data_IF_466401113279
#
_entry.id   IF_466401113279
#
_cell.length_a   1.000
_cell.length_b   1.000
_cell.length_c   1.000
_cell.angle_alpha   90.00
_cell.angle_beta   90.00
_cell.angle_gamma   90.00
#
_symmetry.space_group_name_H-M   'P 1'
#
loop_
_entity.id
_entity.type
_entity.pdbx_description
1 polymer ?
#
# COMPACT_ATOMS: atom_id res chain seq x y z
N UNK A 1 -66.17 -6.78 -61.15
CA UNK A 1 -66.24 -8.04 -61.14
C UNK A 1 -65.13 -9.03 -60.66
N UNK A 2 -65.42 -10.26 -59.89
CA UNK A 2 -64.69 -10.61 -58.89
C UNK A 2 -64.30 -10.33 -57.52
N UNK A 3 -65.10 -10.49 -56.57
CA UNK A 3 -64.88 -11.80 -55.91
C UNK A 3 -63.42 -11.70 -54.89
N UNK A 4 -63.11 -11.28 -53.54
CA UNK A 4 -63.60 -11.95 -52.17
C UNK A 4 -62.86 -13.23 -51.85
N UNK A 5 -62.19 -13.63 -50.84
CA UNK A 5 -61.55 -14.12 -49.96
C UNK A 5 -61.15 -13.69 -48.43
N UNK A 6 -61.74 -13.66 -47.54
CA UNK A 6 -61.71 -13.54 -46.28
C UNK A 6 -60.86 -14.30 -45.69
N UNK A 7 -60.26 -13.87 -44.42
CA UNK A 7 -59.87 -14.69 -43.38
C UNK A 7 -59.53 -13.38 -42.06
N UNK A 8 -60.09 -12.93 -41.12
CA UNK A 8 -60.82 -13.35 -39.68
C UNK A 8 -59.33 -13.33 -39.07
N UNK A 9 -59.98 -12.85 -37.60
CA UNK A 9 -58.66 -12.58 -36.07
C UNK A 9 -58.88 -11.67 -35.63
N UNK A 10 -59.53 -11.15 -34.98
CA UNK A 10 -59.37 -11.05 -33.13
C UNK A 10 -58.48 -10.40 -32.39
N UNK A 11 -59.10 -9.36 -31.73
CA UNK A 11 -58.60 -9.31 -30.45
C UNK A 11 -57.17 -9.34 -29.66
N UNK A 12 -56.18 -7.98 -29.31
CA UNK A 12 -56.54 -8.22 -28.08
C UNK A 12 -55.75 -7.01 -27.34
N UNK A 13 -56.22 -6.44 -26.87
CA UNK A 13 -55.47 -5.30 -25.81
C UNK A 13 -54.47 -6.03 -24.76
N UNK A 14 -53.03 -5.38 -24.56
CA UNK A 14 -52.50 -6.09 -23.76
C UNK A 14 -52.61 -4.67 -22.58
N UNK A 15 -53.16 -5.14 -21.74
CA UNK A 15 -52.63 -4.16 -20.08
C UNK A 15 -51.08 -4.27 -19.99
N UNK A 16 -50.18 -3.86 -19.76
CA UNK A 16 -48.40 -3.22 -19.45
C UNK A 16 -48.83 -3.68 -17.71
N UNK A 17 -48.43 -4.93 -16.97
CA UNK A 17 -48.51 -4.58 -15.73
C UNK A 17 -47.55 -4.23 -15.29
N UNK A 18 -47.46 -3.34 -14.51
CA UNK A 18 -46.50 -2.66 -13.97
C UNK A 18 -45.94 -3.85 -13.02
N UNK A 19 -44.82 -3.78 -12.58
CA UNK A 19 -44.03 -5.22 -11.68
C UNK A 19 -43.27 -4.59 -10.58
N UNK A 20 -43.66 -3.87 -8.91
CA UNK A 20 -43.02 -3.27 -8.35
C UNK A 20 -42.00 -4.74 -8.17
N UNK A 21 -40.10 -3.88 -7.57
CA UNK A 21 -39.35 -4.48 -7.51
C UNK A 21 -39.39 -4.97 -5.86
N UNK A 22 -39.84 -5.80 -5.30
CA UNK A 22 -39.20 -5.77 -3.70
C UNK A 22 -37.80 -5.32 -3.29
N UNK A 23 -37.50 -4.77 -2.30
CA UNK A 23 -36.03 -5.20 -2.17
C UNK A 23 -35.73 -6.18 -0.57
N UNK A 24 -34.92 -6.77 -1.15
CA UNK A 24 -34.18 -7.86 -0.35
C UNK A 24 -34.18 -7.35 1.13
N UNK A 25 -34.54 -7.82 2.19
CA UNK A 25 -33.91 -7.44 3.97
C UNK A 25 -32.79 -8.04 4.08
N UNK A 26 -32.06 -7.34 4.67
CA UNK A 26 -31.16 -7.55 5.46
C UNK A 26 -30.14 -8.27 5.20
N UNK A 27 -29.18 -6.81 4.73
CA UNK A 27 -27.67 -7.50 4.92
C UNK A 27 -26.72 -7.54 6.24
N UNK A 28 -26.46 -8.94 6.73
CA UNK A 28 -26.11 -8.98 7.94
C UNK A 28 -24.61 -8.51 7.61
N UNK A 29 -24.31 -7.73 8.35
CA UNK A 29 -22.58 -6.99 8.81
C UNK A 29 -22.21 -8.78 9.18
N UNK A 30 -21.68 -9.46 8.52
CA UNK A 30 -20.61 -10.58 8.74
C UNK A 30 -19.41 -9.84 8.49
N UNK A 31 -18.65 -9.21 9.82
CA UNK A 31 -17.67 -8.83 9.77
C UNK A 31 -16.53 -10.05 9.45
N UNK A 32 -16.03 -10.39 8.59
CA UNK A 32 -15.45 -10.95 7.95
C UNK A 32 -14.03 -11.21 9.23
N UNK A 33 -13.58 -12.23 9.60
CA UNK A 33 -12.18 -11.42 10.55
C UNK A 33 -11.49 -11.69 9.49
N UNK A 34 -10.31 -10.52 9.94
CA UNK A 34 -9.13 -10.36 9.36
C UNK A 34 -8.02 -11.82 9.60
N UNK A 35 -7.65 -12.43 8.39
CA UNK A 35 -6.75 -13.47 8.83
C UNK A 35 -5.90 -13.14 8.90
N UNK A 36 -5.07 -12.92 9.92
CA UNK A 36 -4.06 -12.98 10.05
C UNK A 36 -2.98 -14.10 10.11
N UNK A 37 -2.57 -13.95 9.05
CA UNK A 37 -1.84 -15.65 8.39
C UNK A 37 -0.60 -15.73 9.78
N UNK A 38 -0.88 -16.32 10.88
CA UNK A 38 0.10 -17.05 11.56
C UNK A 38 0.64 -17.88 11.17
N UNK A 39 2.40 -17.37 10.88
CA UNK A 39 3.24 -18.28 10.55
C UNK A 39 4.03 -18.53 9.65
N UNK A 40 4.48 -17.47 8.57
CA UNK A 40 5.52 -16.89 8.11
C UNK A 40 6.46 -17.07 8.66
N UNK A 41 7.73 -18.18 8.76
CA UNK A 41 9.01 -17.61 9.55
C UNK A 41 9.48 -16.29 8.64
N UNK A 42 10.16 -15.46 10.76
CA UNK A 42 11.10 -14.52 10.10
C UNK A 42 11.78 -14.87 9.11
N UNK A 43 12.06 -13.88 7.89
CA UNK A 43 13.13 -14.36 6.53
C UNK A 43 14.29 -13.57 7.60
N UNK A 44 14.63 -13.18 8.68
CA UNK A 44 15.35 -11.92 8.41
C UNK A 44 15.67 -12.25 10.19
N UNK A 45 16.87 -11.53 10.59
CA UNK A 45 17.59 -11.55 11.48
C UNK A 45 16.96 -10.81 13.04
N UNK A 46 16.13 -11.27 12.93
CA UNK A 46 14.99 -10.61 14.17
C UNK A 46 15.02 -10.91 15.16
N UNK A 47 15.43 -10.23 16.43
CA UNK A 47 15.70 -11.06 17.78
C UNK A 47 13.51 -10.93 18.39
N UNK A 48 13.23 -12.44 18.51
CA UNK A 48 11.84 -12.66 18.85
C UNK A 48 11.32 -11.97 20.33
N UNK A 49 12.77 -11.79 21.02
CA UNK A 49 12.08 -11.07 22.53
C UNK A 49 11.87 -9.22 22.56
N UNK A 50 11.85 -8.52 21.11
CA UNK A 50 11.33 -7.30 21.10
C UNK A 50 9.71 -7.36 21.56
N UNK A 51 9.73 -6.22 22.53
CA UNK A 51 8.12 -6.17 22.80
C UNK A 51 8.01 -5.20 22.02
N UNK A 52 7.34 -4.56 20.54
CA UNK A 52 7.62 -3.98 20.20
C UNK A 52 6.06 -3.23 19.99
N UNK A 53 5.05 -3.58 20.95
CA UNK A 53 3.74 -2.97 21.37
C UNK A 53 3.95 -1.42 22.52
N UNK A 54 5.51 -1.75 23.14
CA UNK A 54 5.93 -0.75 24.34
C UNK A 54 6.65 -0.10 23.22
N UNK A 55 7.27 0.03 22.38
CA UNK A 55 8.11 0.94 21.34
C UNK A 55 7.24 1.64 20.85
N UNK A 56 5.96 1.04 20.10
CA UNK A 56 5.65 2.12 18.40
C UNK A 56 4.00 2.16 19.12
N UNK A 57 3.61 3.10 18.27
CA UNK A 57 2.42 3.59 18.82
C UNK A 57 1.48 2.79 18.20
N UNK A 58 -0.01 2.52 18.40
CA UNK A 58 -0.27 1.71 18.21
C UNK A 58 -0.84 1.87 16.90
N UNK A 59 -1.42 2.55 16.10
CA UNK A 59 -1.04 2.58 14.79
C UNK A 59 0.03 1.90 13.49
N UNK A 60 1.32 2.41 13.76
CA UNK A 60 3.04 2.07 14.04
C UNK A 60 2.63 0.67 13.79
N UNK A 61 2.12 -0.06 14.81
CA UNK A 61 1.86 -1.59 15.37
C UNK A 61 1.16 -2.22 14.18
N UNK A 62 0.21 -1.82 14.32
CA UNK A 62 -0.76 -2.51 13.04
C UNK A 62 -0.25 -2.20 11.74
N UNK A 63 0.41 -1.14 11.30
CA UNK A 63 0.98 -1.15 10.08
C UNK A 63 2.00 -1.92 9.92
N UNK A 64 2.87 -2.22 10.45
CA UNK A 64 4.20 -2.71 10.68
C UNK A 64 4.49 -4.08 11.41
N UNK A 65 3.75 -5.03 11.80
CA UNK A 65 3.45 -5.96 12.76
C UNK A 65 1.89 -6.77 11.90
N UNK A 66 0.86 -6.15 11.97
CA UNK A 66 -0.25 -6.84 11.60
C UNK A 66 -0.19 -6.70 9.66
N UNK A 67 0.47 -6.03 9.41
CA UNK A 67 0.44 -5.64 7.56
C UNK A 67 -0.52 -5.12 7.88
N UNK A 68 -1.27 -4.05 8.16
CA UNK A 68 -2.25 -2.95 7.97
C UNK A 68 -1.99 -1.74 7.06
N UNK A 69 -2.95 -1.10 6.67
CA UNK A 69 -2.45 0.19 5.64
C UNK A 69 -2.94 1.42 6.17
N UNK A 70 -2.26 2.05 6.06
CA UNK A 70 -2.92 3.44 6.42
C UNK A 70 -3.80 4.05 5.53
N UNK A 71 -4.84 4.80 6.00
CA UNK A 71 -5.76 5.44 4.96
C UNK A 71 -5.25 6.49 3.90
N UNK A 72 -5.42 6.57 3.18
CA UNK A 72 -5.22 6.82 1.61
C UNK A 72 -5.66 8.58 2.05
N UNK A 73 -4.17 9.14 1.82
CA UNK A 73 -3.90 10.72 1.82
C UNK A 73 -3.94 11.60 3.46
N UNK A 74 -4.11 10.34 4.27
CA UNK A 74 -3.62 11.04 6.03
C UNK A 74 -2.29 10.42 6.30
N UNK A 75 -1.20 10.26 5.31
CA UNK A 75 0.05 9.97 6.17
C UNK A 75 1.07 11.06 5.68
N UNK A 76 1.34 11.57 7.23
CA UNK A 76 2.61 12.95 6.93
C UNK A 76 3.78 13.14 5.96
N UNK A 77 4.49 11.46 5.46
CA UNK A 77 5.02 11.90 4.39
C UNK A 77 4.67 11.80 3.12
N UNK A 78 3.31 12.32 2.78
CA UNK A 78 2.57 12.30 1.43
C UNK A 78 3.11 13.54 0.80
N UNK A 79 4.06 15.10 1.59
CA UNK A 79 3.42 15.84 0.68
C UNK A 79 5.08 16.22 1.53
N UNK A 80 5.79 15.41 2.04
CA UNK A 80 6.84 15.73 2.05
C UNK A 80 8.09 15.29 1.34
N UNK A 81 8.85 16.79 0.93
CA UNK A 81 10.08 16.74 -0.01
C UNK A 81 11.21 17.13 0.82
N UNK A 82 11.49 17.45 1.98
CA UNK A 82 12.74 17.59 2.15
C UNK A 82 13.63 16.48 1.75
N UNK A 83 14.96 17.45 1.94
CA UNK A 83 16.51 16.24 1.63
C UNK A 83 16.77 15.24 2.44
N UNK A 84 16.71 14.40 2.90
CA UNK A 84 17.31 13.20 3.89
C UNK A 84 16.80 11.77 3.25
N UNK A 85 16.74 11.17 4.12
CA UNK A 85 16.87 9.66 4.36
C UNK A 85 15.46 9.16 5.10
N UNK A 86 15.03 8.34 4.40
CA UNK A 86 13.68 7.59 5.21
C UNK A 86 13.35 6.52 5.85
N UNK A 87 13.78 6.66 6.95
CA UNK A 87 14.31 5.10 7.93
C UNK A 87 13.02 4.18 8.43
N UNK A 88 13.52 2.87 8.72
CA UNK A 88 12.33 2.05 9.14
C UNK A 88 11.89 2.38 10.74
N UNK A 89 10.68 2.75 10.98
CA UNK A 89 10.34 3.38 12.13
C UNK A 89 10.48 2.32 13.62
N UNK A 90 11.00 0.73 13.05
CA UNK A 90 11.05 -0.19 14.17
C UNK A 90 12.81 -0.84 14.80
N UNK A 91 13.92 -0.26 13.33
CA UNK A 91 14.85 -0.43 13.34
C UNK A 91 15.86 0.53 12.50
N UNK A 92 15.31 1.52 12.41
CA UNK A 92 16.40 2.76 12.09
C UNK A 92 16.99 2.23 10.70
N UNK A 93 16.62 1.16 10.07
CA UNK A 93 16.96 0.59 9.27
C UNK A 93 17.22 1.56 7.67
N UNK A 94 18.17 2.45 6.80
CA UNK A 94 17.91 3.65 5.76
C UNK A 94 16.82 2.61 4.57
N UNK A 95 16.00 3.15 4.00
CA UNK A 95 14.83 2.33 3.46
C UNK A 95 14.80 3.16 2.26
N UNK A 96 14.57 4.71 1.89
CA UNK A 96 14.42 5.24 0.68
C UNK A 96 15.05 6.79 1.07
N UNK A 97 15.66 6.87 -0.14
CA UNK A 97 15.93 8.60 -0.56
C UNK A 97 15.47 9.69 -0.79
N UNK A 98 15.11 10.58 -0.55
CA UNK A 98 14.10 11.84 -0.73
C UNK A 98 14.14 11.72 -2.43
N UNK A 99 15.52 11.96 -2.86
CA UNK A 99 15.49 11.70 -4.42
C UNK A 99 14.99 10.98 -5.11
N UNK A 100 14.50 9.73 -4.52
CA UNK A 100 13.74 8.58 -5.14
C UNK A 100 12.52 8.77 -5.09
N UNK A 101 12.19 9.77 -4.28
CA UNK A 101 10.41 10.26 -3.76
C UNK A 101 10.33 11.04 -5.28
N UNK A 102 8.54 10.82 -5.10
CA UNK A 102 7.75 11.34 -5.85
C UNK A 102 5.82 11.45 -6.27
N UNK A 103 5.58 11.99 -6.36
CA UNK A 103 4.03 12.40 -6.58
C UNK A 103 3.15 11.32 -7.56
N UNK A 104 2.75 10.40 -7.16
CA UNK A 104 1.90 8.96 -7.81
C UNK A 104 0.41 9.52 -7.62
N UNK A 105 0.01 10.30 -6.93
CA UNK A 105 -1.43 9.90 -6.92
C UNK A 105 -2.48 9.59 -6.11
N UNK A 106 -1.70 8.17 -6.00
CA UNK A 106 -2.28 7.41 -5.10
C UNK A 106 -2.64 7.42 -3.68
N UNK A 107 -2.12 8.41 -2.83
CA UNK A 107 -2.59 8.60 -1.23
C UNK A 107 -1.51 8.37 -0.63
N UNK A 108 -0.76 7.90 -0.81
CA UNK A 108 0.81 7.02 0.06
C UNK A 108 1.74 7.78 -0.53
N UNK A 109 3.32 7.97 0.00
CA UNK A 109 4.63 8.50 -0.44
C UNK A 109 4.87 7.08 -0.93
N UNK A 110 5.21 7.72 -2.47
CA UNK A 110 5.92 6.74 -3.53
C UNK A 110 7.40 7.06 -3.99
N UNK A 111 7.81 6.08 -3.88
CA UNK A 111 9.32 5.95 -4.52
C UNK A 111 9.66 4.86 -5.59
N UNK A 112 10.53 5.39 -6.29
CA UNK A 112 10.96 5.15 -7.83
C UNK A 112 11.67 3.62 -7.16
N UNK A 113 12.61 3.23 -6.49
CA UNK A 113 13.07 2.33 -5.79
C UNK A 113 13.81 2.70 -4.12
N UNK A 114 13.89 1.94 -3.87
CA UNK A 114 15.17 1.04 -2.40
C UNK A 114 16.47 2.16 -2.47
N UNK A 115 16.86 2.51 -1.27
CA UNK A 115 18.02 3.01 -0.82
C UNK A 115 18.75 1.83 -1.37
N UNK A 116 20.32 2.12 -1.74
CA UNK A 116 21.14 0.82 -2.09
C UNK A 116 20.65 -0.13 -2.99
N UNK A 117 19.96 0.50 -3.86
CA UNK A 117 19.71 -0.18 -5.78
C UNK A 117 20.98 -0.05 -6.24
N UNK A 118 21.50 -0.70 -6.81
CA UNK A 118 22.29 0.05 -8.35
C UNK A 118 22.12 -1.13 -9.09
N UNK A 119 21.58 0.11 -10.36
CA UNK A 119 20.93 -0.65 -11.45
C UNK A 119 19.32 -1.15 -11.27
N UNK A 120 19.22 -2.57 -11.47
CA UNK A 120 18.19 -3.93 -10.79
C UNK A 120 18.50 -4.56 -9.87
N UNK A 121 19.91 -4.51 -9.24
CA UNK A 121 20.18 -5.23 -8.09
C UNK A 121 19.78 -4.48 -6.89
N UNK A 122 19.02 -5.16 -5.68
CA UNK A 122 18.40 -5.24 -4.40
C UNK A 122 19.08 -5.23 -3.78
N UNK A 123 20.12 -6.44 -3.80
CA UNK A 123 20.97 -7.08 -2.89
C UNK A 123 21.59 -6.19 -1.61
N UNK A 124 22.04 -4.86 -1.74
CA UNK A 124 22.95 -4.04 -0.90
C UNK A 124 21.54 -3.23 -0.20
N UNK A 125 20.17 -3.27 -0.59
CA UNK A 125 18.76 -2.92 0.02
C UNK A 125 18.71 -3.39 1.82
N UNK A 126 18.05 -2.07 2.27
CA UNK A 126 17.16 -3.37 3.49
C UNK A 126 15.83 -3.56 3.48
N UNK A 127 15.51 -3.99 1.97
CA UNK A 127 14.04 -3.98 2.08
C UNK A 127 14.26 -5.76 1.70
N UNK A 128 13.03 -6.43 1.60
CA UNK A 128 12.77 -7.59 0.93
C UNK A 128 11.10 -7.87 0.78
N UNK A 129 11.24 -8.36 -0.67
CA UNK A 129 10.11 -8.35 -1.46
C UNK A 129 9.22 -9.61 -1.12
N UNK A 130 8.23 -9.59 -0.91
CA UNK A 130 7.18 -10.53 -0.58
C UNK A 130 6.22 -11.14 -1.29
N UNK A 131 5.74 -12.65 -2.46
CA UNK A 131 4.41 -11.89 -3.21
C UNK A 131 3.70 -11.81 -2.37
N UNK A 132 2.24 -11.09 -2.32
CA UNK A 132 0.91 -10.78 -1.59
C UNK A 132 0.16 -11.41 -2.42
N UNK A 133 -0.31 -12.51 -1.32
CA UNK A 133 -1.85 -13.22 -2.37
C UNK A 133 -2.95 -12.79 -1.94
N UNK A 134 -3.06 -12.10 -0.93
CA UNK A 134 -4.10 -11.47 -0.60
C UNK A 134 -4.85 -10.77 -1.34
N UNK A 135 -6.36 -10.88 -0.75
CA UNK A 135 -7.63 -10.12 -1.90
C UNK A 135 -6.78 -9.19 -3.32
N UNK A 136 -7.10 -9.81 -4.28
CA UNK A 136 -6.63 -9.22 -5.76
C UNK A 136 -5.55 -7.86 -6.03
N UNK A 137 -4.73 -8.28 -4.90
CA UNK A 137 -3.67 -7.14 -5.00
C UNK A 137 -2.70 -7.86 -6.08
N UNK A 138 -2.32 -6.71 -7.10
CA UNK A 138 -1.48 -7.21 -7.95
C UNK A 138 0.19 -6.30 -7.56
N UNK A 139 0.13 -6.22 -6.21
CA UNK A 139 1.22 -5.42 -5.82
C UNK A 139 2.17 -6.42 -4.89
N UNK A 140 3.61 -6.35 -4.78
CA UNK A 140 4.53 -7.29 -3.96
C UNK A 140 4.50 -6.76 -3.12
N UNK A 141 4.28 -7.21 -1.78
CA UNK A 141 4.67 -7.04 -0.27
C UNK A 141 6.13 -6.50 0.20
N UNK A 142 6.44 -5.37 0.22
CA UNK A 142 7.53 -4.63 0.93
C UNK A 142 8.13 -4.66 2.56
N UNK A 143 8.96 -5.25 2.88
CA UNK A 143 9.10 -5.67 4.07
C UNK A 143 10.52 -4.70 4.42
N UNK A 144 10.71 -4.28 5.52
CA UNK A 144 12.04 -4.21 6.32
C UNK A 144 12.78 -5.48 6.70
N UNK A 145 14.26 -5.51 5.54
CA UNK A 145 14.91 -6.78 5.28
C UNK A 145 15.65 -6.90 7.02
N UNK A 146 15.56 -6.31 8.08
CA UNK A 146 16.28 -6.27 9.46
C UNK A 146 15.36 -6.32 10.39
N UNK A 147 13.99 -6.35 10.53
CA UNK A 147 13.32 -6.54 11.17
C UNK A 147 11.50 -7.12 10.64
N UNK A 148 11.69 -7.19 9.37
CA UNK A 148 10.69 -7.97 9.40
C UNK A 148 9.78 -6.95 9.26
N UNK A 149 9.47 -6.02 9.30
CA UNK A 149 8.39 -4.58 9.36
C UNK A 149 7.53 -4.91 8.05
N UNK A 150 6.25 -4.65 7.83
CA UNK A 150 5.84 -3.91 7.02
C UNK A 150 6.04 -2.65 6.69
N UNK A 151 6.64 -2.55 4.96
CA UNK A 151 6.28 -0.95 4.81
C UNK A 151 5.26 -0.75 4.41
N UNK A 152 4.78 -1.78 3.16
CA UNK A 152 3.83 -1.31 2.36
C UNK A 152 3.93 -2.49 0.75
N UNK A 153 3.73 -2.12 -0.30
CA UNK A 153 4.07 -2.54 -1.73
C UNK A 153 4.71 -1.80 -2.79
N UNK A 154 5.07 -2.64 -3.84
CA UNK A 154 5.63 -2.32 -4.76
C UNK A 154 4.88 -2.40 -6.00
N UNK A 155 4.55 -1.78 -7.09
CA UNK A 155 3.95 -2.28 -7.97
C UNK A 155 4.87 -2.13 -9.66
N UNK A 156 4.24 -2.47 -10.26
CA UNK A 156 4.91 -2.77 -11.57
C UNK A 156 4.54 -1.20 -13.00
N UNK A 157 3.69 -0.04 -12.02
CA UNK A 157 3.27 0.77 -12.85
C UNK A 157 4.06 2.27 -12.30
N UNK A 158 5.49 2.00 -12.18
CA UNK A 158 6.05 3.46 -11.83
C UNK A 158 6.79 3.76 -12.87
N UNK A 159 7.17 4.96 -12.53
CA UNK A 159 8.08 6.18 -13.68
C UNK A 159 9.28 5.33 -14.33
N UNK A 160 9.74 5.39 -15.32
CA UNK A 160 11.14 5.08 -16.32
C UNK A 160 12.24 5.81 -15.33
N UNK A 161 13.26 5.00 -15.11
CA UNK A 161 13.74 3.78 -15.96
C UNK A 161 13.46 2.61 -14.81
N UNK A 162 13.02 2.69 -13.88
CA UNK A 162 12.41 1.20 -13.10
C UNK A 162 11.65 0.97 -13.44
N UNK A 163 10.53 1.15 -13.70
CA UNK A 163 8.91 0.95 -14.00
C UNK A 163 8.49 0.65 -12.74
N UNK A 164 8.90 0.95 -11.44
CA UNK A 164 8.23 0.69 -10.05
C UNK A 164 8.14 1.36 -9.12
N UNK A 165 7.09 1.70 -8.69
CA UNK A 165 6.07 2.22 -7.74
C UNK A 165 6.43 1.78 -6.23
N UNK A 166 6.78 2.20 -5.62
CA UNK A 166 6.90 1.64 -3.79
C UNK A 166 6.17 2.44 -3.54
N UNK A 167 4.81 2.06 -3.02
CA UNK A 167 3.92 2.70 -2.65
C UNK A 167 4.12 2.20 -0.77
N UNK A 168 4.57 3.13 -0.19
CA UNK A 168 5.46 2.83 1.34
C UNK A 168 4.07 3.93 2.74
N UNK A 169 4.06 2.99 3.38
CA UNK A 169 3.06 3.67 4.66
C UNK A 169 3.94 4.58 5.34
N UNK A 170 3.66 5.96 5.48
CA UNK A 170 4.11 6.98 5.50
C UNK A 170 4.43 6.72 8.03
N UNK A 171 3.56 6.00 8.25
CA UNK A 171 3.31 5.41 9.21
C UNK A 171 4.51 4.26 9.60
N UNK A 172 5.18 3.92 8.16
CA UNK A 172 6.59 2.78 9.12
C UNK A 172 7.24 3.69 8.74
N UNK A 173 7.70 4.46 8.67
CA UNK A 173 8.45 5.48 8.11
C UNK A 173 9.31 6.59 9.27
N UNK A 174 10.42 7.11 9.33
CA UNK A 174 11.17 7.97 10.18
C UNK A 174 11.88 8.67 9.12
N UNK A 175 11.55 9.83 9.15
CA UNK A 175 12.67 10.87 8.36
C UNK A 175 13.59 11.35 9.26
N UNK A 176 15.02 11.11 8.25
CA UNK A 176 15.97 12.16 8.94
C UNK A 176 16.64 13.27 7.99
N UNK A 177 16.71 14.05 8.42
CA UNK A 177 17.53 15.28 7.31
C UNK A 177 18.42 15.15 7.20
N UNK A 178 19.04 15.18 5.86
CA UNK A 178 20.30 15.48 5.43
C UNK A 178 21.08 16.53 6.33
N UNK A 179 21.42 16.88 6.98
CA UNK A 179 22.33 18.03 7.60
C UNK A 179 23.37 18.17 6.38
N UNK A 180 23.34 19.67 5.62
CA UNK A 180 24.06 20.47 5.28
C UNK A 180 25.35 20.67 5.95
N UNK A 181 26.62 19.98 5.94
CA UNK A 181 27.62 20.37 6.82
C UNK A 181 27.86 21.62 6.78
N UNK A 182 27.33 22.96 7.72
CA UNK A 182 27.98 23.54 7.71
C UNK A 182 29.16 23.61 8.88
N UNK A 183 30.51 23.72 8.42
CA UNK A 183 31.43 23.66 8.76
C UNK A 183 31.60 24.34 10.25
N UNK A 184 31.62 23.89 11.16
CA UNK A 184 31.94 24.31 12.72
C UNK A 184 32.80 25.74 12.48
N UNK A 185 32.89 26.73 12.49
CA UNK A 185 33.61 27.66 13.26
C UNK A 185 34.75 26.87 13.85
N UNK A 186 36.25 27.06 13.61
CA UNK A 186 36.73 26.82 14.67
C UNK A 186 36.73 27.93 15.75
N UNK A 187 36.51 27.28 17.13
CA UNK A 187 36.51 28.45 18.34
C UNK A 187 38.36 28.41 18.31
N UNK A 188 37.76 29.95 17.98
CA UNK A 188 39.64 30.57 18.19
C UNK A 188 39.55 30.88 19.72
N UNK A 189 40.75 30.04 20.09
CA UNK A 189 41.35 29.63 21.43
C UNK A 189 42.86 30.31 21.63
#
# INVERSE_FOLDING_TARGET
MSRVAARLLAALSQHTASRSVALPRGVSLLSRPVSTSKGLPSLTRYNETTDWQKKLTPEQYVVTRERGTEVPFSGIYLNHYEVGMYHCVCCDAPLFSSEAKYESGTGWPAFKEAHGTWERDESHTSIIRRPDNSLGSAGTEVLCKNCDAHLGHVFDDGPEPTGQRFCINSVALKFKTRENNKPEKPEEN
#
